data_IF_527223756546
#
_entry.id   IF_527223756546
#
_cell.length_a   1.000
_cell.length_b   1.000
_cell.length_c   1.000
_cell.angle_alpha   90.00
_cell.angle_beta   90.00
_cell.angle_gamma   90.00
#
_symmetry.space_group_name_H-M   'P 1'
#
loop_
_entity.id
_entity.type
_entity.pdbx_description
1 polymer ?
#
# COMPACT_ATOMS: atom_id res chain seq x y z
N UNK A 1 43.15 -25.81 23.29
CA UNK A 1 42.39 -24.90 23.48
C UNK A 1 42.20 -23.86 22.23
N UNK A 2 40.69 -24.72 21.93
CA UNK A 2 39.79 -23.76 20.84
C UNK A 2 38.33 -23.21 21.17
N UNK A 3 38.23 -22.05 21.54
CA UNK A 3 37.11 -21.40 22.19
C UNK A 3 35.97 -21.18 20.79
N UNK A 4 34.97 -21.93 20.76
CA UNK A 4 33.73 -21.76 19.93
C UNK A 4 33.16 -20.44 20.04
N UNK A 5 33.52 -19.64 19.67
CA UNK A 5 32.01 -18.04 19.75
C UNK A 5 31.11 -18.62 19.46
N UNK A 6 30.09 -19.17 20.28
CA UNK A 6 28.77 -19.20 20.24
C UNK A 6 28.11 -17.95 20.00
N UNK A 7 27.35 -17.92 18.12
CA UNK A 7 26.97 -16.23 18.01
C UNK A 7 25.59 -16.52 18.57
N UNK A 8 25.54 -15.82 19.93
CA UNK A 8 23.90 -15.54 19.89
C UNK A 8 23.11 -14.99 19.14
N UNK A 9 22.56 -15.52 18.01
CA UNK A 9 22.05 -14.49 17.21
C UNK A 9 20.78 -14.51 18.20
N UNK A 10 20.21 -13.58 18.42
CA UNK A 10 18.73 -12.93 18.89
C UNK A 10 17.99 -13.39 17.91
N UNK A 11 17.07 -14.06 17.39
CA UNK A 11 16.18 -14.73 16.48
C UNK A 11 14.73 -13.52 17.52
N UNK A 12 14.81 -12.77 16.91
CA UNK A 12 13.32 -11.40 17.22
C UNK A 12 12.27 -12.64 17.32
N UNK A 13 11.30 -13.04 18.31
CA UNK A 13 10.33 -13.70 19.16
C UNK A 13 9.43 -13.19 17.95
N UNK A 14 9.04 -14.92 17.35
CA UNK A 14 7.68 -15.15 16.84
C UNK A 14 6.67 -15.20 17.37
N UNK A 15 5.85 -13.92 17.11
CA UNK A 15 4.34 -13.51 17.95
C UNK A 15 3.82 -12.51 16.53
N UNK A 16 2.48 -13.09 16.25
CA UNK A 16 1.21 -12.54 15.80
C UNK A 16 0.97 -12.50 14.77
N UNK A 17 -0.35 -13.47 14.82
CA UNK A 17 -0.97 -13.50 13.25
C UNK A 17 -2.28 -12.26 13.72
N UNK A 18 -2.12 -11.60 14.33
CA UNK A 18 -2.90 -10.05 14.55
C UNK A 18 -2.49 -9.30 14.07
N UNK A 19 -0.92 -8.95 13.85
CA UNK A 19 -0.46 -7.41 13.15
C UNK A 19 0.38 -7.85 12.00
N UNK A 20 0.24 -6.61 10.87
CA UNK A 20 1.23 -6.78 9.87
C UNK A 20 1.61 -5.79 10.01
N UNK A 21 3.26 -5.74 9.26
CA UNK A 21 3.94 -4.38 9.18
C UNK A 21 4.05 -4.30 7.99
N UNK A 22 4.03 -3.15 7.55
CA UNK A 22 4.59 -2.93 5.33
C UNK A 22 5.81 -2.18 5.67
N UNK A 23 6.40 -1.94 5.35
CA UNK A 23 7.73 -1.41 4.44
C UNK A 23 7.32 -0.93 3.60
N UNK A 24 7.86 0.47 3.55
CA UNK A 24 7.36 0.60 1.99
C UNK A 24 8.84 1.86 1.80
N UNK A 25 9.74 1.31 0.67
CA UNK A 25 10.77 2.19 0.51
C UNK A 25 11.10 3.66 0.37
N UNK A 26 9.59 3.99 -0.70
CA UNK A 26 9.61 5.64 -0.66
C UNK A 26 8.11 6.49 0.14
N UNK A 27 9.33 7.31 0.53
CA UNK A 27 7.85 8.51 1.32
C UNK A 27 6.65 8.55 0.67
N UNK A 28 6.48 8.93 -0.78
CA UNK A 28 5.87 8.64 -1.69
C UNK A 28 4.45 8.50 -1.49
N UNK A 29 4.04 7.33 -0.20
CA UNK A 29 2.91 6.73 0.09
C UNK A 29 2.74 7.18 1.17
N UNK A 30 3.07 8.06 1.63
CA UNK A 30 2.86 8.99 3.05
C UNK A 30 1.58 10.09 2.84
N UNK A 31 0.33 9.37 2.79
CA UNK A 31 -0.98 10.19 2.42
C UNK A 31 -2.04 9.36 2.95
N UNK A 32 -3.34 10.59 2.99
CA UNK A 32 -4.41 10.29 3.53
C UNK A 32 -5.35 8.76 2.35
N UNK A 33 -4.93 8.71 0.87
CA UNK A 33 -5.30 7.84 0.21
C UNK A 33 -4.54 6.55 0.79
N UNK A 34 -3.45 5.97 0.68
CA UNK A 34 -2.82 4.98 1.19
C UNK A 34 -3.41 4.50 2.85
N UNK A 35 -3.42 5.46 3.88
CA UNK A 35 -4.24 5.32 4.78
C UNK A 35 -5.51 4.72 5.18
N UNK A 36 -6.38 5.73 4.07
CA UNK A 36 -7.49 4.90 3.66
C UNK A 36 -7.92 3.42 3.24
N UNK A 37 -7.06 3.43 2.34
CA UNK A 37 -6.71 1.71 1.91
C UNK A 37 -6.50 0.67 3.04
N UNK A 38 -5.77 1.45 3.80
CA UNK A 38 -5.59 0.64 5.06
C UNK A 38 -6.65 0.12 5.90
N UNK A 39 -7.33 1.13 6.26
CA UNK A 39 -8.40 1.36 7.06
C UNK A 39 -9.79 0.27 6.43
N UNK A 40 -9.51 0.78 5.22
CA UNK A 40 -11.25 -0.23 4.77
C UNK A 40 -9.94 -1.92 4.42
N UNK A 41 -9.38 -2.33 4.03
CA UNK A 41 -8.29 -3.87 4.07
C UNK A 41 -8.84 -4.03 5.61
N UNK A 42 -8.35 -2.78 6.33
CA UNK A 42 -8.37 -3.85 7.96
C UNK A 42 -10.34 -4.18 8.28
N UNK A 43 -10.94 -3.56 7.77
CA UNK A 43 -12.31 -3.34 8.25
C UNK A 43 -12.60 -4.81 7.40
N UNK A 44 -12.34 -5.15 6.02
CA UNK A 44 -12.85 -6.47 5.56
C UNK A 44 -12.29 -7.39 6.49
N UNK A 45 -11.08 -7.46 6.67
CA UNK A 45 -10.35 -8.47 7.26
C UNK A 45 -10.42 -8.37 8.96
N UNK A 46 -11.52 -8.77 9.73
CA UNK A 46 -11.83 -8.84 10.92
C UNK A 46 -10.46 -9.67 12.11
N UNK A 47 -9.99 -11.06 11.18
CA UNK A 47 -8.47 -11.12 11.76
C UNK A 47 -7.43 -10.87 12.08
N UNK A 48 -7.38 -9.62 11.32
CA UNK A 48 -5.98 -8.52 11.47
C UNK A 48 -6.79 -7.59 12.66
N UNK A 49 -5.92 -7.85 13.64
CA UNK A 49 -5.81 -6.01 14.51
C UNK A 49 -5.40 -5.18 14.22
N UNK A 50 -4.36 -5.12 13.84
CA UNK A 50 -3.23 -4.02 13.63
C UNK A 50 -2.50 -4.27 12.52
N UNK A 51 -2.81 -2.79 11.34
CA UNK A 51 -1.51 -2.66 10.36
C UNK A 51 -0.79 -1.28 11.00
N UNK A 52 0.71 -1.81 10.98
CA UNK A 52 1.73 -0.71 10.75
C UNK A 52 2.62 -0.54 9.70
N UNK A 53 2.43 0.64 9.09
CA UNK A 53 3.42 1.46 7.97
C UNK A 53 4.57 1.94 8.48
N UNK A 54 5.44 1.25 8.16
CA UNK A 54 6.80 2.07 8.35
C UNK A 54 7.56 2.63 7.47
N UNK A 55 7.90 3.99 7.87
CA UNK A 55 8.44 4.72 6.82
C UNK A 55 9.94 4.89 6.93
N UNK A 56 11.00 4.74 5.66
CA UNK A 56 12.09 5.32 6.01
C UNK A 56 12.35 6.31 6.38
N UNK A 57 13.49 6.74 7.49
CA UNK A 57 13.97 7.68 7.95
C UNK A 57 15.65 7.31 7.67
N UNK A 58 16.63 8.31 7.71
CA UNK A 58 18.20 8.51 6.75
C UNK A 58 18.68 7.89 8.64
N UNK A 59 19.26 7.20 7.89
CA UNK A 59 20.25 6.02 9.39
C UNK A 59 19.65 5.17 10.16
N UNK A 60 17.96 4.53 9.74
CA UNK A 60 17.55 3.26 10.29
C UNK A 60 17.23 2.60 8.81
N UNK A 61 17.91 1.32 9.21
CA UNK A 61 17.65 0.20 8.88
C UNK A 61 16.34 0.16 8.04
N UNK A 62 15.20 -0.02 8.15
CA UNK A 62 14.24 -0.58 7.26
C UNK A 62 14.21 -1.10 5.85
N UNK A 63 15.33 0.02 5.32
CA UNK A 63 15.68 -0.13 3.93
C UNK A 63 16.28 -1.16 3.63
N UNK A 64 16.85 -2.12 4.73
CA UNK A 64 18.05 -3.28 4.03
C UNK A 64 17.58 -4.27 3.58
N UNK A 65 15.98 -4.56 4.08
CA UNK A 65 14.94 -5.95 3.88
C UNK A 65 14.83 -5.33 2.41
N UNK A 66 14.26 -4.29 2.27
CA UNK A 66 13.19 -4.01 0.77
C UNK A 66 14.43 -3.59 -0.25
N UNK A 67 16.01 -3.20 0.32
CA UNK A 67 17.37 -3.44 -0.80
C UNK A 67 17.19 -4.59 -0.92
N UNK A 68 17.39 -5.61 -0.56
CA UNK A 68 17.33 -6.72 -0.55
C UNK A 68 16.52 -7.77 -1.28
N UNK A 69 15.00 -7.65 -1.39
CA UNK A 69 14.56 -7.84 -2.30
C UNK A 69 14.53 -7.10 -3.56
N UNK A 70 14.78 -6.12 -3.99
CA UNK A 70 15.07 -5.48 -5.17
C UNK A 70 16.53 -5.88 -5.76
N UNK A 71 17.36 -6.21 -4.75
CA UNK A 71 18.60 -6.63 -5.36
C UNK A 71 18.32 -8.29 -6.28
N UNK A 72 17.82 -9.37 -5.72
CA UNK A 72 17.08 -10.34 -6.12
C UNK A 72 16.06 -10.15 -7.47
N UNK A 73 15.32 -9.47 -7.46
CA UNK A 73 14.42 -8.82 -8.43
C UNK A 73 15.38 -8.40 -9.82
N UNK A 74 16.41 -7.52 -9.48
CA UNK A 74 16.74 -6.57 -10.59
C UNK A 74 17.97 -8.46 -11.02
N UNK A 75 18.84 -9.00 -10.24
CA UNK A 75 19.77 -10.14 -10.50
C UNK A 75 18.51 -10.99 -11.37
N UNK A 76 17.42 -10.88 -11.35
CA UNK A 76 16.40 -12.04 -12.07
C UNK A 76 16.32 -11.11 -13.46
N UNK A 77 15.93 -10.14 -13.24
CA UNK A 77 15.50 -9.26 -15.10
C UNK A 77 16.48 -8.87 -15.73
N UNK A 78 18.02 -8.70 -15.01
CA UNK A 78 19.13 -8.05 -15.42
C UNK A 78 19.48 -8.97 -17.02
N UNK A 79 18.94 -9.52 -17.40
CA UNK A 79 19.49 -10.49 -18.58
C UNK A 79 17.87 -10.51 -19.48
N UNK A 80 17.01 -10.68 -18.58
CA UNK A 80 15.77 -10.86 -19.23
C UNK A 80 15.21 -9.86 -20.42
N UNK A 81 14.80 -9.91 -21.35
CA UNK A 81 14.49 -9.02 -22.09
C UNK A 81 12.93 -9.04 -21.54
N UNK A 82 12.07 -7.91 -21.83
CA UNK A 82 10.75 -7.79 -21.43
C UNK A 82 10.29 -6.46 -22.37
N UNK A 83 8.75 -7.04 -23.32
CA UNK A 83 8.56 -6.89 -23.98
C UNK A 83 7.30 -5.82 -23.93
N UNK A 84 6.19 -6.45 -22.78
CA UNK A 84 5.30 -6.69 -22.48
C UNK A 84 4.88 -6.27 -21.23
N UNK A 85 4.10 -5.61 -20.56
CA UNK A 85 3.29 -6.22 -18.70
C UNK A 85 3.68 -7.49 -18.48
N UNK A 86 2.68 -8.26 -19.80
CA UNK A 86 2.40 -10.12 -19.52
C UNK A 86 3.53 -10.67 -18.87
N UNK A 87 4.92 -10.32 -20.05
CA UNK A 87 6.32 -10.99 -20.30
C UNK A 87 6.85 -10.13 -19.02
N UNK A 88 6.53 -8.98 -18.25
CA UNK A 88 7.52 -8.50 -16.66
C UNK A 88 6.33 -9.83 -15.63
N UNK A 89 5.06 -10.09 -16.03
CA UNK A 89 4.64 -10.47 -14.88
C UNK A 89 5.14 -11.82 -14.70
N UNK A 90 5.48 -12.74 -16.17
CA UNK A 90 5.68 -13.91 -16.23
C UNK A 90 6.85 -14.45 -15.62
N UNK A 91 7.88 -13.09 -15.77
CA UNK A 91 9.18 -13.01 -15.49
C UNK A 91 9.31 -13.17 -14.08
N UNK A 92 8.83 -12.19 -13.38
CA UNK A 92 8.67 -11.83 -12.07
C UNK A 92 7.88 -12.83 -11.43
N UNK A 93 6.61 -13.85 -11.44
CA UNK A 93 6.63 -15.26 -10.74
C UNK A 93 7.27 -15.94 -11.00
N UNK A 94 8.37 -16.02 -11.84
CA UNK A 94 8.78 -16.98 -12.01
C UNK A 94 9.92 -17.05 -10.89
N UNK A 95 9.82 -15.74 -10.14
CA UNK A 95 11.16 -15.79 -8.97
C UNK A 95 10.53 -16.77 -7.79
N UNK A 96 11.45 -17.44 -6.89
CA UNK A 96 10.72 -17.99 -5.87
C UNK A 96 10.51 -16.88 -4.81
N UNK A 97 11.28 -15.67 -4.50
CA UNK A 97 11.06 -14.98 -3.35
C UNK A 97 11.56 -13.46 -4.17
N UNK A 98 10.57 -12.67 -4.02
CA UNK A 98 9.67 -12.56 -3.58
C UNK A 98 8.49 -12.71 -3.98
N UNK A 99 7.48 -13.39 -3.03
CA UNK A 99 5.83 -13.91 -3.70
C UNK A 99 4.83 -12.40 -4.96
N UNK A 100 4.79 -12.80 -5.82
CA UNK A 100 4.25 -11.54 -6.78
C UNK A 100 2.95 -11.51 -6.38
N UNK A 101 2.04 -10.75 -6.18
CA UNK A 101 0.74 -10.34 -6.50
C UNK A 101 0.33 -9.09 -7.33
N UNK A 102 -0.31 -9.77 -8.30
CA UNK A 102 -0.82 -8.73 -9.16
C UNK A 102 -2.34 -8.07 -8.35
N UNK A 103 -2.18 -6.48 -8.71
CA UNK A 103 -3.38 -6.01 -8.07
C UNK A 103 -4.51 -6.15 -9.27
N UNK A 104 -5.53 -6.57 -8.83
CA UNK A 104 -7.11 -6.95 -10.29
C UNK A 104 -7.70 -5.58 -10.09
N UNK A 105 -7.81 -4.90 -8.81
CA UNK A 105 -9.18 -4.07 -8.97
C UNK A 105 -8.39 -2.79 -8.70
N UNK A 106 -8.72 -1.72 -9.52
CA UNK A 106 -7.87 -0.30 -9.29
C UNK A 106 -9.06 0.72 -8.96
N UNK A 107 -9.56 0.75 -7.62
CA UNK A 107 -10.54 1.32 -6.70
C UNK A 107 -10.44 3.08 -6.16
N UNK A 108 -11.21 4.13 -6.80
CA UNK A 108 -11.23 5.61 -6.48
C UNK A 108 -10.67 5.58 -5.04
N UNK A 109 -9.74 5.36 -3.83
CA UNK A 109 -9.37 5.72 -2.73
C UNK A 109 -9.35 7.62 -2.43
N UNK A 110 -8.87 8.17 -4.26
CA UNK A 110 -8.91 9.54 -3.41
C UNK A 110 -9.89 10.76 -3.03
N UNK A 111 -10.88 10.47 -4.11
CA UNK A 111 -12.18 10.82 -3.79
C UNK A 111 -12.72 10.37 -2.60
N UNK A 112 -12.70 9.36 -2.02
CA UNK A 112 -13.15 9.05 -0.93
C UNK A 112 -12.52 9.66 0.65
N UNK A 113 -10.79 9.70 0.10
CA UNK A 113 -10.22 10.29 1.29
C UNK A 113 -10.66 11.86 1.38
N UNK A 114 -11.29 12.50 0.46
CA UNK A 114 -11.38 14.00 0.45
C UNK A 114 -12.30 13.96 1.17
N UNK A 115 -13.58 13.37 0.06
CA UNK A 115 -14.86 13.57 0.83
C UNK A 115 -15.36 13.19 2.05
N UNK A 116 -15.17 12.01 2.51
CA UNK A 116 -15.43 11.27 3.92
C UNK A 116 -14.38 11.86 5.40
N UNK A 117 -13.42 12.04 4.88
CA UNK A 117 -12.25 12.19 5.58
C UNK A 117 -11.21 12.83 6.08
N UNK A 118 -11.41 13.49 7.56
CA UNK A 118 -10.74 14.94 7.83
C UNK A 118 -9.02 14.43 8.05
N UNK A 119 -8.59 13.69 6.87
CA UNK A 119 -6.58 13.56 7.12
C UNK A 119 -6.06 14.51 6.79
N UNK A 120 -6.63 15.96 6.86
CA UNK A 120 -5.61 17.14 7.29
C UNK A 120 -4.94 17.48 8.82
N UNK A 121 -5.89 16.42 9.72
CA UNK A 121 -4.75 16.78 10.74
C UNK A 121 -3.64 15.98 11.18
N UNK A 122 -3.98 14.68 10.29
CA UNK A 122 -2.43 13.82 9.92
C UNK A 122 -1.36 14.57 9.23
N UNK A 123 -0.13 14.73 9.82
CA UNK A 123 0.74 15.42 9.37
C UNK A 123 1.82 14.55 8.49
N UNK A 124 1.20 14.23 7.53
CA UNK A 124 1.80 12.57 6.53
C UNK A 124 3.44 13.44 6.47
N UNK A 125 3.56 14.06 6.14
CA UNK A 125 5.30 14.86 5.79
C UNK A 125 6.26 14.21 6.57
N UNK A 126 5.42 14.47 7.69
CA UNK A 126 6.06 14.29 9.16
C UNK A 126 6.54 13.08 9.90
N UNK A 127 5.80 12.06 9.53
CA UNK A 127 4.99 10.98 9.47
C UNK A 127 6.42 9.97 9.00
N UNK A 128 6.72 9.37 10.32
CA UNK A 128 7.95 8.08 10.54
C UNK A 128 7.41 6.54 10.58
N UNK A 129 6.07 6.45 11.53
CA UNK A 129 5.29 5.05 11.59
C UNK A 129 3.74 5.42 11.37
N UNK A 130 3.28 4.94 10.67
CA UNK A 130 1.42 5.01 11.19
C UNK A 130 1.06 3.87 10.95
N UNK A 131 -0.29 3.47 12.37
CA UNK A 131 -0.44 2.51 12.26
C UNK A 131 -2.18 2.81 12.20
N UNK A 132 -2.63 2.07 11.87
CA UNK A 132 -4.49 1.51 12.51
C UNK A 132 -4.81 0.51 12.81
N UNK A 133 -5.51 0.65 14.04
CA UNK A 133 -6.05 -0.58 14.94
C UNK A 133 -7.48 -0.62 14.64
N UNK A 134 -8.06 -1.47 14.38
CA UNK A 134 -9.74 -2.15 14.64
C UNK A 134 -10.23 -1.90 16.39
N UNK A 135 -9.20 -1.91 17.54
CA UNK A 135 -9.72 -2.04 18.40
C UNK A 135 -9.83 -0.51 19.06
N UNK A 136 -9.22 0.01 18.62
CA UNK A 136 -9.21 1.64 18.67
C UNK A 136 -10.52 2.42 17.86
N UNK A 137 -11.30 2.05 17.38
CA UNK A 137 -11.94 1.91 16.12
C UNK A 137 -11.66 2.77 14.61
N UNK A 138 -12.48 2.17 13.98
CA UNK A 138 -11.88 2.17 12.77
C UNK A 138 -11.41 3.55 11.78
N UNK A 139 -11.73 4.62 12.44
CA UNK A 139 -11.85 5.75 11.86
C UNK A 139 -10.52 6.56 12.76
N UNK A 140 -9.81 6.02 14.02
CA UNK A 140 -8.50 6.52 14.39
C UNK A 140 -7.56 5.82 13.87
N UNK A 141 -6.15 7.12 13.84
CA UNK A 141 -4.74 6.51 13.40
C UNK A 141 -4.50 7.66 13.81
N UNK A 142 -3.37 6.21 14.44
CA UNK A 142 -2.21 6.59 15.02
C UNK A 142 -1.08 6.62 14.47
N UNK A 143 -0.15 7.72 14.93
CA UNK A 143 1.38 8.44 13.52
C UNK A 143 2.34 8.38 15.27
N UNK A 144 3.49 8.12 14.66
CA UNK A 144 4.70 8.77 15.09
C UNK A 144 5.48 9.54 14.17
N UNK A 145 5.98 10.97 15.03
CA UNK A 145 7.31 11.27 14.28
C UNK A 145 8.64 11.03 14.14
N UNK A 146 9.09 10.05 15.28
CA UNK A 146 10.30 9.16 15.33
C UNK A 146 10.37 7.89 15.21
N UNK A 147 10.74 7.40 14.62
CA UNK A 147 11.18 5.88 15.24
C UNK A 147 11.89 5.45 16.65
N UNK A 148 12.10 6.27 17.56
CA UNK A 148 12.99 6.24 18.75
C UNK A 148 12.01 5.64 19.89
N UNK A 149 12.33 4.86 20.64
CA UNK A 149 11.99 4.13 21.67
C UNK A 149 10.46 4.69 22.50
N UNK A 150 11.10 5.83 23.00
CA UNK A 150 10.71 7.23 23.73
C UNK A 150 9.63 7.89 23.02
N UNK A 151 9.31 8.02 21.58
CA UNK A 151 8.12 8.67 20.70
C UNK A 151 6.52 8.45 21.19
N UNK A 152 6.01 8.78 21.88
CA UNK A 152 4.81 8.42 22.25
C UNK A 152 3.69 8.49 20.82
N UNK A 153 2.71 7.96 20.89
CA UNK A 153 1.76 7.53 19.61
C UNK A 153 0.94 8.83 19.66
N UNK A 154 0.88 9.46 18.89
CA UNK A 154 -0.65 10.57 19.06
C UNK A 154 -1.69 9.56 18.18
N UNK A 155 -2.44 9.72 18.91
CA UNK A 155 -3.78 9.11 18.17
C UNK A 155 -4.83 10.48 17.67
N UNK A 156 -5.41 10.21 16.32
CA UNK A 156 -5.79 11.27 15.70
C UNK A 156 -7.77 10.28 14.92
N UNK A 157 -8.74 11.16 15.46
CA UNK A 157 -10.10 10.35 14.44
C UNK A 157 -9.91 11.61 13.33
N UNK A 158 -10.11 10.42 12.06
CA UNK A 158 -10.40 11.01 11.05
C UNK A 158 -11.19 11.40 10.32
N UNK A 159 -12.50 11.05 11.45
CA UNK A 159 -14.07 11.05 11.10
C UNK A 159 -14.13 12.53 10.85
N UNK A 160 -14.74 13.09 9.57
CA UNK A 160 -15.92 14.41 9.43
C UNK A 160 -16.38 14.43 10.55
N UNK A 161 -17.05 15.25 11.36
CA UNK A 161 -18.01 15.76 12.17
C UNK A 161 -18.69 16.57 11.23
N UNK A 162 -19.94 16.05 11.08
CA UNK A 162 -20.92 16.27 10.53
C UNK A 162 -21.54 17.77 11.51
N UNK A 163 -21.44 19.11 11.28
CA UNK A 163 -21.87 20.19 11.63
C UNK A 163 -23.60 20.16 11.51
N UNK A 164 -24.18 19.89 12.41
CA UNK A 164 -25.59 19.52 12.42
C UNK A 164 -26.03 21.31 12.01
N UNK A 165 -26.64 21.19 10.46
CA UNK A 165 -27.40 22.52 10.01
C UNK A 165 -28.29 22.66 10.85
N UNK A 166 -28.68 23.82 11.65
CA UNK A 166 -29.66 24.39 12.67
C UNK A 166 -31.51 24.28 11.72
N UNK A 167 -31.69 23.19 12.22
CA UNK A 167 -33.23 22.78 12.37
C UNK A 167 -33.55 21.27 12.67
N UNK A 168 -34.74 21.07 13.58
CA UNK A 168 -35.25 20.74 14.40
C UNK A 168 -34.89 19.39 15.28
N UNK A 169 -35.40 18.92 16.26
CA UNK A 169 -35.53 17.96 17.05
C UNK A 169 -35.72 16.55 16.54
N UNK A 170 -34.97 15.85 15.99
CA UNK A 170 -35.12 14.29 15.34
C UNK A 170 -33.71 13.52 16.34
N UNK A 171 -34.23 13.01 17.27
CA UNK A 171 -34.07 11.74 17.97
C UNK A 171 -32.84 11.25 17.61
N UNK A 172 -31.41 11.05 19.08
CA UNK A 172 -30.92 10.10 19.30
C UNK A 172 -30.03 8.79 18.62
N UNK A 173 -30.46 8.40 17.46
CA UNK A 173 -30.09 7.27 17.25
C UNK A 173 -28.83 7.41 16.35
N UNK A 174 -27.78 6.62 17.99
CA UNK A 174 -26.43 5.98 17.59
C UNK A 174 -26.11 5.56 15.86
N UNK A 175 -25.77 6.66 15.26
CA UNK A 175 -25.28 6.08 13.81
C UNK A 175 -23.88 5.69 13.97
N UNK A 176 -23.42 4.32 14.87
CA UNK A 176 -22.06 4.00 14.59
C UNK A 176 -22.32 2.89 13.29
N UNK A 177 -22.16 3.60 12.40
CA UNK A 177 -21.84 2.90 11.09
C UNK A 177 -21.14 3.75 10.16
N UNK A 178 -19.52 3.44 9.62
CA UNK A 178 -19.26 4.46 8.78
C UNK A 178 -20.30 3.83 7.13
N UNK A 179 -20.52 4.70 6.39
CA UNK A 179 -21.61 4.62 5.31
C UNK A 179 -20.57 3.31 4.77
N UNK A 180 -21.49 2.11 4.21
CA UNK A 180 -21.02 1.13 3.27
C UNK A 180 -21.10 1.43 2.00
N UNK A 181 -20.45 2.44 1.73
CA UNK A 181 -20.46 2.95 0.32
C UNK A 181 -19.37 2.28 -0.26
N UNK A 182 -19.66 1.19 -1.69
CA UNK A 182 -18.37 0.56 -2.20
C UNK A 182 -17.89 1.68 -2.76
N UNK A 183 -16.28 1.59 -2.84
CA UNK A 183 -15.39 1.87 -3.72
C UNK A 183 -15.55 1.72 -5.64
N UNK A 184 -15.54 2.65 -6.33
CA UNK A 184 -16.27 3.04 -7.27
C UNK A 184 -14.88 2.56 -8.12
N UNK A 185 -14.22 1.68 -9.34
CA UNK A 185 -13.69 1.30 -10.04
C UNK A 185 -13.11 2.67 -10.93
N UNK A 186 -12.00 2.84 -11.01
CA UNK A 186 -11.22 3.92 -11.39
C UNK A 186 -11.95 3.87 -12.96
N UNK A 187 -11.85 5.17 -13.26
CA UNK A 187 -11.64 4.83 -15.03
C UNK A 187 -11.01 4.49 -16.01
N UNK A 188 -11.13 3.75 -16.86
CA UNK A 188 -9.88 3.09 -17.47
C UNK A 188 -8.99 4.33 -18.51
N UNK A 189 -7.62 4.37 -18.60
CA UNK A 189 -7.17 5.70 -19.30
C UNK A 189 -7.37 5.06 -20.58
N UNK A 190 -7.87 6.03 -21.84
CA UNK A 190 -7.63 6.08 -23.07
C UNK A 190 -6.44 5.97 -23.73
N UNK A 191 -5.35 5.30 -24.63
CA UNK A 191 -4.10 5.82 -24.65
C UNK A 191 -4.43 6.91 -26.16
N UNK A 192 -3.42 7.89 -25.69
CA UNK A 192 -3.07 8.64 -26.64
C UNK A 192 -2.78 8.17 -28.19
N UNK A 193 -3.22 8.72 -28.93
CA UNK A 193 -2.95 8.24 -30.88
C UNK A 193 -1.91 8.11 -30.78
N UNK A 194 -0.43 8.92 -30.38
CA UNK A 194 0.55 8.82 -30.39
C UNK A 194 1.47 7.75 -30.06
N UNK A 195 1.15 7.64 -28.55
CA UNK A 195 1.23 6.18 -27.72
C UNK A 195 0.62 4.66 -28.35
N UNK A 196 -0.38 4.93 -29.40
CA UNK A 196 -0.96 3.59 -29.90
C UNK A 196 0.28 3.18 -31.44
N UNK A 197 0.50 4.70 -31.96
CA UNK A 197 1.33 4.40 -32.83
C UNK A 197 2.49 3.90 -32.54
N UNK A 198 3.22 4.63 -31.54
CA UNK A 198 4.71 3.72 -31.10
C UNK A 198 4.44 2.19 -30.68
N UNK A 199 3.35 2.01 -30.30
CA UNK A 199 3.34 0.52 -29.44
C UNK A 199 3.12 -0.21 -30.84
N UNK A 200 2.05 0.28 -31.67
CA UNK A 200 2.46 -0.49 -33.32
C UNK A 200 3.29 -0.82 -33.98
N UNK A 201 4.30 0.30 -34.55
CA UNK A 201 5.39 -0.45 -34.81
C UNK A 201 7.01 -0.99 -33.91
N UNK A 202 6.11 -1.16 -32.50
CA UNK A 202 6.97 -1.97 -32.33
C UNK A 202 6.43 -3.62 -31.87
N UNK A 203 5.47 -3.65 -32.29
CA UNK A 203 4.48 -5.16 -32.45
C UNK A 203 5.74 -6.22 -33.24
N UNK A 204 6.57 -5.48 -34.62
CA UNK A 204 7.22 -6.34 -35.20
C UNK A 204 8.48 -7.44 -34.84
N UNK A 205 8.78 -6.85 -33.49
CA UNK A 205 9.89 -7.02 -32.69
C UNK A 205 9.66 -7.79 -31.64
N UNK A 206 8.64 -7.92 -31.29
CA UNK A 206 7.93 -8.57 -29.87
C UNK A 206 7.69 -9.89 -29.96
N UNK A 207 8.15 -11.08 -29.47
CA UNK A 207 7.35 -12.46 -29.60
C UNK A 207 6.36 -12.77 -29.48
N UNK A 208 5.38 -13.71 -30.37
CA UNK A 208 4.11 -14.14 -30.41
C UNK A 208 3.11 -13.60 -29.51
N UNK A 209 3.79 -14.37 -27.80
CA UNK A 209 3.07 -14.21 -26.30
C UNK A 209 2.44 -12.75 -26.44
N UNK A 210 3.29 -11.82 -26.50
CA UNK A 210 3.81 -10.80 -26.04
C UNK A 210 2.73 -9.75 -27.01
N UNK A 211 3.24 -9.92 -28.38
CA UNK A 211 2.49 -9.09 -29.54
C UNK A 211 1.05 -9.54 -29.72
N UNK A 212 0.40 -10.43 -29.67
CA UNK A 212 -1.00 -10.84 -29.15
C UNK A 212 -1.48 -9.81 -27.75
N UNK A 213 -0.75 -9.91 -26.43
CA UNK A 213 -1.45 -8.92 -25.52
C UNK A 213 -1.29 -7.62 -25.91
N UNK A 214 -0.24 -7.01 -26.94
CA UNK A 214 -0.17 -5.53 -26.94
C UNK A 214 -1.27 -5.27 -28.23
N UNK A 215 -1.47 -6.29 -28.88
CA UNK A 215 -2.64 -6.11 -29.81
C UNK A 215 -3.94 -6.09 -28.89
N UNK A 216 -4.30 -6.34 -27.81
CA UNK A 216 -5.63 -6.49 -27.55
C UNK A 216 -6.04 -5.12 -26.54
N UNK A 217 -4.65 -4.37 -25.93
CA UNK A 217 -4.19 -3.71 -25.41
C UNK A 217 -4.60 -2.22 -26.66
N UNK A 218 -4.05 -2.29 -27.88
CA UNK A 218 -4.61 -1.53 -28.69
C UNK A 218 -6.15 -1.68 -28.84
N UNK A 219 -6.99 -2.51 -28.88
CA UNK A 219 -8.13 -2.80 -29.87
C UNK A 219 -9.61 -2.11 -28.51
N UNK A 220 -8.88 -1.96 -27.33
CA UNK A 220 -9.64 -1.72 -25.96
C UNK A 220 -9.59 -0.43 -25.99
#
# INVERSE_FOLDING_TARGET
MTTQIKKNSTRHPVEHKDKIIMLKEICQNRNSVMTLALMLFLKEHKSIQRMTQKFCEAGHSCIQEVDSIHSVVERHLRHQEIFSPLGLVKKLTSIRNPKVIQMVFFLDYQSKAKGEFNFSLVPFTQVRQLQVDQTAGIHSVRYKLSHQPHNDWTTMSVRKEVRPTTTRKATVTKRSSVPEIPLKPLKKPCLATEKKKDLTSMLPYMPESDNAYMQSVLMN
#
